data_IF_166916195549
#
_entry.id   IF_166916195549
#
_cell.length_a   1.000
_cell.length_b   1.000
_cell.length_c   1.000
_cell.angle_alpha   90.00
_cell.angle_beta   90.00
_cell.angle_gamma   90.00
#
_symmetry.space_group_name_H-M   'P 1'
#
loop_
_entity.id
_entity.type
_entity.pdbx_description
1 polymer ?
#
# COMPACT_ATOMS: atom_id res chain seq x y z
N UNK A 1 -47.58 4.25 38.32
CA UNK A 1 -46.21 3.67 38.21
C UNK A 1 -46.11 3.90 36.72
N UNK A 2 -45.11 4.87 36.40
CA UNK A 2 -44.61 5.12 34.87
C UNK A 2 -43.12 4.30 34.26
N UNK A 3 -43.07 3.04 33.76
CA UNK A 3 -41.45 2.69 32.95
C UNK A 3 -41.47 3.87 31.85
N UNK A 4 -40.04 4.64 31.85
CA UNK A 4 -39.52 5.51 30.37
C UNK A 4 -38.54 4.65 30.12
N UNK A 5 -39.09 3.58 29.07
CA UNK A 5 -37.63 2.60 28.25
C UNK A 5 -37.60 3.91 27.01
N UNK A 6 -36.52 4.93 27.40
CA UNK A 6 -35.84 5.63 26.60
C UNK A 6 -34.36 4.94 26.36
N UNK A 7 -34.65 4.61 24.83
CA UNK A 7 -33.05 4.88 24.49
C UNK A 7 -31.98 4.80 25.17
N UNK A 8 -31.79 3.32 24.87
CA UNK A 8 -30.02 2.85 25.13
C UNK A 8 -29.48 1.68 23.55
N UNK A 9 -30.26 1.32 22.91
CA UNK A 9 -30.06 0.50 21.97
C UNK A 9 -29.49 0.61 20.66
N UNK A 10 -29.92 2.50 19.98
CA UNK A 10 -29.06 2.66 18.71
C UNK A 10 -27.74 3.06 18.96
N UNK A 11 -26.93 3.25 19.75
CA UNK A 11 -25.90 3.54 20.21
C UNK A 11 -24.54 2.74 19.61
N UNK A 12 -24.87 1.58 20.01
CA UNK A 12 -24.33 0.70 19.08
C UNK A 12 -23.87 0.10 17.85
N UNK A 13 -25.16 1.03 17.11
CA UNK A 13 -24.45 0.61 15.40
C UNK A 13 -23.62 2.25 15.17
N UNK A 14 -22.67 3.31 16.17
CA UNK A 14 -21.52 3.42 15.83
C UNK A 14 -20.42 2.24 15.70
N UNK A 15 -20.56 1.41 15.27
CA UNK A 15 -19.84 0.70 14.91
C UNK A 15 -19.14 1.44 13.83
N UNK A 16 -18.11 1.82 14.28
CA UNK A 16 -16.99 2.83 13.17
C UNK A 16 -17.35 1.48 11.71
N UNK A 17 -17.61 2.05 10.91
CA UNK A 17 -17.15 1.76 9.55
C UNK A 17 -16.36 2.15 9.32
N UNK A 18 -14.90 1.89 9.96
CA UNK A 18 -13.63 2.29 9.33
C UNK A 18 -13.88 1.68 7.94
N UNK A 19 -13.97 2.97 7.12
CA UNK A 19 -14.33 2.94 5.96
C UNK A 19 -13.15 1.72 5.38
N UNK A 20 -13.16 0.92 4.67
CA UNK A 20 -12.25 0.05 4.37
C UNK A 20 -11.51 0.95 3.03
N UNK A 21 -10.20 1.16 3.89
CA UNK A 21 -9.36 2.10 3.06
C UNK A 21 -8.37 1.18 2.25
N UNK A 22 -8.49 1.76 0.68
CA UNK A 22 -7.74 0.77 -0.19
C UNK A 22 -6.51 1.78 -0.12
N UNK A 23 -5.43 0.81 -0.83
CA UNK A 23 -4.07 1.81 -0.98
C UNK A 23 -4.07 1.95 -2.18
N UNK A 24 -3.63 2.98 -2.64
CA UNK A 24 -3.74 3.37 -4.13
C UNK A 24 -2.47 3.99 -4.15
N UNK A 25 -1.71 3.10 -5.30
CA UNK A 25 -0.27 3.20 -5.65
C UNK A 25 0.27 3.89 -7.36
N UNK A 26 0.89 4.37 -7.33
CA UNK A 26 1.13 5.28 -8.20
C UNK A 26 2.74 4.99 -8.26
N UNK A 27 2.92 4.38 -9.39
CA UNK A 27 4.31 3.51 -9.40
C UNK A 27 5.33 4.47 -10.78
N UNK A 28 5.93 5.41 -10.47
CA UNK A 28 6.69 6.24 -11.48
C UNK A 28 8.24 5.05 -12.59
N UNK A 29 8.30 4.83 -13.76
CA UNK A 29 9.28 4.77 -14.54
C UNK A 29 10.34 4.69 -14.19
N UNK A 30 10.78 5.26 -12.37
CA UNK A 30 12.04 5.73 -12.63
C UNK A 30 12.95 4.90 -11.78
N UNK A 31 13.84 3.56 -12.34
CA UNK A 31 14.82 3.33 -11.28
C UNK A 31 15.88 4.64 -10.84
N UNK A 32 15.35 4.47 -9.75
CA UNK A 32 16.36 5.29 -9.25
C UNK A 32 17.20 4.67 -8.16
N UNK A 33 18.82 5.79 -7.81
CA UNK A 33 19.65 4.91 -6.79
C UNK A 33 19.43 6.15 -6.13
N UNK A 34 19.87 5.47 -4.45
CA UNK A 34 19.25 6.73 -3.40
C UNK A 34 20.79 6.14 -2.55
N UNK A 35 21.33 7.01 -1.54
CA UNK A 35 22.31 6.70 -0.68
C UNK A 35 21.82 7.70 0.66
N UNK A 36 21.74 7.04 1.78
CA UNK A 36 21.31 7.59 3.16
C UNK A 36 22.43 7.26 3.77
N UNK A 37 22.64 7.96 4.55
CA UNK A 37 23.74 7.60 6.08
C UNK A 37 22.87 6.57 6.92
N UNK A 38 21.75 6.86 6.83
CA UNK A 38 20.66 5.93 7.97
C UNK A 38 20.89 4.57 7.40
N UNK A 39 21.05 4.14 6.34
CA UNK A 39 21.36 2.83 5.71
C UNK A 39 21.99 2.04 4.93
N UNK A 40 22.77 1.30 5.82
CA UNK A 40 24.18 0.62 5.51
C UNK A 40 24.31 -0.20 4.45
N UNK A 41 23.09 -0.62 3.58
CA UNK A 41 23.49 -1.28 2.44
C UNK A 41 23.52 -0.12 1.18
N UNK A 42 23.60 1.22 1.33
CA UNK A 42 23.83 2.19 0.15
C UNK A 42 25.09 1.73 -0.65
N UNK A 43 24.51 2.40 -1.99
CA UNK A 43 23.52 3.05 -2.74
C UNK A 43 22.61 1.42 -3.17
N UNK A 44 21.39 2.14 -2.80
CA UNK A 44 19.95 1.24 -2.87
C UNK A 44 19.58 1.63 -4.42
N UNK A 45 18.87 0.20 -4.93
CA UNK A 45 17.89 0.70 -5.94
C UNK A 45 16.73 0.56 -5.90
N UNK A 46 16.06 1.57 -5.83
CA UNK A 46 14.29 1.78 -5.89
C UNK A 46 13.86 2.49 -6.75
N UNK A 47 12.31 2.23 -6.60
CA UNK A 47 11.43 2.74 -7.58
C UNK A 47 10.64 3.65 -6.86
N UNK A 48 10.35 5.09 -7.17
CA UNK A 48 9.45 6.21 -6.73
C UNK A 48 8.43 5.95 -6.61
N UNK A 49 7.36 5.95 -6.11
CA UNK A 49 6.06 5.70 -5.72
C UNK A 49 5.19 7.00 -5.17
N UNK A 50 4.02 7.05 -5.89
CA UNK A 50 3.10 8.38 -4.72
C UNK A 50 2.23 7.09 -4.67
N UNK A 51 1.59 7.27 -3.08
CA UNK A 51 1.04 6.55 -2.38
C UNK A 51 -0.39 7.29 -1.71
N UNK A 52 -1.56 6.96 -1.80
CA UNK A 52 -2.65 7.41 -0.56
C UNK A 52 -3.48 6.24 -0.12
N UNK A 53 -4.12 6.60 1.00
CA UNK A 53 -5.40 5.92 1.16
C UNK A 53 -6.44 6.53 0.50
N UNK A 54 -7.59 5.80 -0.25
CA UNK A 54 -8.71 6.16 -0.60
C UNK A 54 -9.85 4.82 -0.08
N UNK A 55 -11.09 5.47 -0.16
CA UNK A 55 -12.18 4.72 -0.14
C UNK A 55 -12.26 3.55 -1.10
N UNK A 56 -13.23 2.45 -0.63
CA UNK A 56 -13.75 1.70 -1.86
C UNK A 56 -14.44 1.99 -2.69
N UNK A 57 -14.91 2.91 -2.82
CA UNK A 57 -15.83 3.62 -3.53
C UNK A 57 -14.99 4.24 -4.69
N UNK A 58 -14.10 5.18 -4.43
CA UNK A 58 -13.11 6.06 -5.10
C UNK A 58 -12.36 5.13 -5.79
N UNK A 59 -11.95 3.73 -5.35
CA UNK A 59 -10.94 2.87 -5.94
C UNK A 59 -11.84 2.16 -7.14
N UNK A 60 -13.19 1.88 -6.64
CA UNK A 60 -14.05 1.06 -7.46
C UNK A 60 -13.97 1.93 -9.12
N UNK A 61 -14.17 2.93 -8.83
CA UNK A 61 -14.00 4.62 -9.96
C UNK A 61 -12.87 4.08 -10.65
N UNK A 62 -11.95 4.12 -10.11
CA UNK A 62 -10.39 4.25 -10.75
C UNK A 62 -10.75 2.92 -11.39
N UNK A 63 -10.79 1.76 -11.32
CA UNK A 63 -10.93 0.38 -11.93
C UNK A 63 -12.18 0.62 -13.41
N UNK A 64 -13.08 1.18 -13.14
CA UNK A 64 -14.03 1.60 -14.25
C UNK A 64 -13.54 2.89 -15.48
N UNK A 65 -12.14 3.47 -14.94
CA UNK A 65 -12.13 4.57 -15.89
C UNK A 65 -11.35 4.12 -17.06
N UNK A 66 -11.73 4.01 -17.86
CA UNK A 66 -11.16 3.58 -19.48
C UNK A 66 -9.52 3.99 -20.17
N UNK A 67 -8.73 5.09 -18.72
CA UNK A 67 -7.71 5.25 -19.45
C UNK A 67 -6.58 4.70 -18.87
N UNK A 68 -6.77 3.49 -17.81
CA UNK A 68 -5.67 3.40 -16.61
C UNK A 68 -5.22 1.80 -16.78
N UNK A 69 -3.75 2.44 -16.93
CA UNK A 69 -2.98 0.90 -16.32
C UNK A 69 -3.11 0.35 -15.19
N UNK A 70 -4.48 0.65 -14.38
CA UNK A 70 -4.56 0.56 -12.60
C UNK A 70 -4.69 -0.67 -13.16
N UNK A 71 -3.74 -1.72 -12.12
CA UNK A 71 -4.25 -3.83 -11.69
C UNK A 71 -4.72 -3.07 -10.41
N UNK A 72 -5.94 -3.84 -10.09
CA UNK A 72 -6.42 -4.47 -9.11
C UNK A 72 -5.41 -5.69 -8.57
N UNK A 73 -5.15 -5.90 -6.92
CA UNK A 73 -3.91 -6.16 -6.47
C UNK A 73 -4.99 -6.51 -4.80
N UNK A 74 -5.74 -8.18 -4.75
CA UNK A 74 -5.79 -8.15 -3.25
C UNK A 74 -4.52 -8.58 -2.53
N UNK A 75 -4.46 -7.94 -1.41
CA UNK A 75 -3.31 -8.32 -0.22
C UNK A 75 -4.05 -8.40 0.91
N UNK A 76 -4.11 -9.68 1.98
CA UNK A 76 -4.46 -9.24 3.25
C UNK A 76 -4.11 -7.93 4.06
N UNK A 77 -5.08 -7.64 4.71
CA UNK A 77 -5.13 -6.00 5.56
C UNK A 77 -3.79 -5.94 6.05
N UNK A 78 -3.08 -7.25 6.79
CA UNK A 78 -1.94 -6.77 7.64
C UNK A 78 -0.64 -6.68 6.73
N UNK A 79 -0.68 -7.11 5.59
CA UNK A 79 0.25 -6.56 3.94
C UNK A 79 0.07 -4.94 3.80
N UNK A 80 -1.00 -4.69 4.00
CA UNK A 80 -1.17 -3.48 3.23
C UNK A 80 -0.99 -1.97 4.24
N UNK A 81 -1.29 -2.52 5.56
CA UNK A 81 -0.40 -2.04 6.94
C UNK A 81 1.14 -1.91 6.71
N UNK A 82 1.47 -3.46 6.31
CA UNK A 82 2.94 -3.56 6.25
C UNK A 82 4.06 -2.61 5.46
N UNK A 83 2.96 -2.54 3.83
CA UNK A 83 3.62 -1.55 3.10
C UNK A 83 3.29 -0.28 3.21
N UNK A 84 2.46 -0.10 3.84
CA UNK A 84 2.03 1.48 4.13
C UNK A 84 3.13 2.22 5.55
N UNK A 85 3.62 1.35 6.23
CA UNK A 85 4.29 1.55 7.47
C UNK A 85 5.75 1.64 6.46
N UNK A 86 6.25 0.73 5.98
CA UNK A 86 7.58 0.39 4.75
C UNK A 86 7.55 1.70 3.65
N UNK A 87 6.32 2.10 3.29
CA UNK A 87 6.66 3.82 2.19
C UNK A 87 6.25 4.83 3.31
N UNK A 88 5.93 4.80 4.69
CA UNK A 88 6.09 6.19 5.37
C UNK A 88 7.57 6.42 6.02
N UNK A 89 8.29 5.08 6.41
CA UNK A 89 9.59 4.81 6.84
C UNK A 89 10.65 5.58 5.84
N UNK A 90 10.23 4.70 4.66
CA UNK A 90 11.13 5.26 3.27
C UNK A 90 11.04 7.29 2.95
N UNK A 91 9.78 7.84 3.30
CA UNK A 91 9.19 9.13 2.72
C UNK A 91 10.30 9.73 3.65
N UNK A 92 10.65 9.45 4.92
CA UNK A 92 11.33 10.26 6.07
C UNK A 92 13.29 10.22 4.95
N UNK A 93 13.87 8.94 4.71
CA UNK A 93 14.70 9.35 3.82
C UNK A 93 14.55 10.41 2.70
N UNK A 94 13.71 10.90 2.26
CA UNK A 94 13.35 11.74 1.05
C UNK A 94 13.73 13.39 1.98
N UNK A 95 14.23 14.07 1.44
CA UNK A 95 14.18 15.52 1.83
C UNK A 95 13.16 15.65 1.75
N UNK A 96 12.72 17.31 2.80
CA UNK A 96 11.66 17.37 3.15
C UNK A 96 10.20 17.87 2.14
N UNK A 97 10.84 18.50 0.69
CA UNK A 97 10.56 19.16 -0.17
C UNK A 97 9.79 18.23 -0.99
N UNK A 98 10.44 16.48 -1.10
CA UNK A 98 10.16 15.41 -2.00
C UNK A 98 9.16 14.55 -1.31
N UNK A 99 8.66 14.89 -0.10
CA UNK A 99 8.03 13.83 0.91
C UNK A 99 6.68 13.73 0.63
N UNK A 100 6.21 14.76 -0.04
CA UNK A 100 4.87 14.87 -0.20
C UNK A 100 4.56 15.78 -1.69
N UNK A 101 3.78 15.20 -2.49
CA UNK A 101 3.26 16.08 -3.88
C UNK A 101 1.98 16.40 -4.02
N UNK A 102 1.30 17.25 -3.65
CA UNK A 102 -0.21 17.22 -3.25
C UNK A 102 -0.98 16.70 -2.78
N UNK A 103 -1.74 16.07 -2.51
CA UNK A 103 -2.53 15.05 -1.85
C UNK A 103 -1.88 13.90 -1.49
N UNK A 104 -1.11 13.34 -2.60
CA UNK A 104 -0.33 12.04 -2.54
C UNK A 104 1.30 12.53 -1.63
N UNK A 105 1.24 11.13 -0.70
CA UNK A 105 2.74 10.86 -0.20
C UNK A 105 3.76 9.71 -0.46
N UNK A 106 4.93 10.68 -1.19
CA UNK A 106 5.68 10.07 -1.81
C UNK A 106 6.58 8.83 -0.88
N UNK A 107 7.20 7.81 -1.52
CA UNK A 107 7.67 6.87 -0.58
C UNK A 107 8.88 5.65 -1.70
N UNK A 108 9.84 5.25 -1.06
CA UNK A 108 10.65 4.33 -2.02
C UNK A 108 10.20 3.47 -1.86
N UNK A 109 10.36 2.37 -3.15
CA UNK A 109 10.46 0.86 -2.65
C UNK A 109 11.70 0.30 -3.19
N UNK A 110 12.29 -0.34 -2.69
CA UNK A 110 13.17 -1.39 -2.95
C UNK A 110 13.43 -2.29 -3.88
N UNK A 111 14.07 -1.92 -5.19
CA UNK A 111 13.78 -3.28 -6.26
C UNK A 111 14.73 -4.44 -5.68
N UNK A 112 13.59 -5.29 -6.31
CA UNK A 112 14.54 -7.00 -6.00
C UNK A 112 15.42 -7.09 -7.07
N UNK A 113 15.95 -7.07 -5.87
CA UNK A 113 17.41 -7.30 -7.30
C UNK A 113 17.87 -9.15 -6.65
N UNK A 114 17.49 -9.84 -7.82
CA UNK A 114 17.96 -11.37 -7.89
C UNK A 114 19.23 -12.08 -7.35
N UNK A 115 19.18 -12.43 -6.18
CA UNK A 115 20.63 -12.88 -5.80
C UNK A 115 21.57 -13.55 -7.19
N UNK A 116 22.67 -13.45 -7.41
CA UNK A 116 24.05 -13.62 -8.50
C UNK A 116 23.31 -14.72 -8.35
N UNK A 117 22.85 -15.70 -8.81
CA UNK A 117 22.64 -17.20 -9.60
C UNK A 117 22.61 -18.09 -8.61
N UNK A 118 22.07 -18.31 -7.24
CA UNK A 118 21.48 -19.68 -7.20
C UNK A 118 20.50 -20.29 -7.93
N UNK A 119 20.46 -20.81 -8.71
CA UNK A 119 19.46 -21.61 -9.59
C UNK A 119 18.27 -22.16 -8.67
N UNK A 120 17.41 -21.59 -8.39
CA UNK A 120 15.96 -22.32 -7.56
C UNK A 120 15.45 -23.05 -8.27
N UNK A 121 15.62 -24.20 -8.59
CA UNK A 121 14.48 -25.51 -9.21
C UNK A 121 13.22 -25.00 -8.76
N UNK A 122 12.34 -24.29 -9.13
CA UNK A 122 11.21 -24.45 -9.14
C UNK A 122 10.22 -25.23 -9.68
N UNK A 123 9.97 -26.60 -8.87
CA UNK A 123 9.09 -27.58 -9.33
C UNK A 123 7.30 -26.81 -9.16
N UNK A 124 6.99 -26.71 -9.90
CA UNK A 124 5.43 -26.14 -9.89
C UNK A 124 5.29 -27.64 -10.42
N UNK A 125 4.29 -28.29 -9.57
CA UNK A 125 3.77 -29.41 -9.47
C UNK A 125 1.98 -29.46 -9.73
N UNK A 126 1.28 -29.73 -10.54
CA UNK A 126 -0.27 -29.44 -11.00
C UNK A 126 -0.79 -30.31 -9.99
N UNK A 127 -1.24 -29.57 -9.50
CA UNK A 127 -2.60 -30.27 -8.95
C UNK A 127 -3.76 -30.72 -9.40
N UNK A 128 -3.73 -32.00 -9.19
CA UNK A 128 -4.41 -32.85 -10.00
C UNK A 128 -5.91 -33.09 -8.96
N UNK A 129 -7.34 -32.44 -8.66
CA UNK A 129 -7.76 -32.37 -8.02
C UNK A 129 -8.58 -33.43 -7.89
N UNK A 130 -8.64 -34.54 -6.75
CA UNK A 130 -9.75 -35.55 -6.53
C UNK A 130 -10.65 -34.98 -6.58
#
# INVERSE_FOLDING_TARGET
>A
MAQPIAHSELSALEESTLARSVLNIWVFNGNITFSSTEEPKSPLSAVKVLYRLVSEEEANKMLESMTSDVQDIALPADAIDAVTGVLGKSNNLLPESDRHFREWTVGLLEKWVAPPSVMYVVKASRLEQI
#
